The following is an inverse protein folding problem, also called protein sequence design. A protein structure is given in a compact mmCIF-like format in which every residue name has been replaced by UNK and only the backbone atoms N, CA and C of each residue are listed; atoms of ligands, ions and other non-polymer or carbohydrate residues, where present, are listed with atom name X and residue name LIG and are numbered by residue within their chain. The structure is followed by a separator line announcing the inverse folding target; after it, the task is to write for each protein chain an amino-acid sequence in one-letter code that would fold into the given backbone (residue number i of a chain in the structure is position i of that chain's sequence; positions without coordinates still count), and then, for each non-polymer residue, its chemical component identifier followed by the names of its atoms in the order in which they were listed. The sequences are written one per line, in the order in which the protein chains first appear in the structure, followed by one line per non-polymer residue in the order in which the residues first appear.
data_IF_536564410021
#
_entry.id   IF_536564410021
#
_cell.length_a   1.000
_cell.length_b   1.000
_cell.length_c   1.000
_cell.angle_alpha   90.00
_cell.angle_beta   90.00
_cell.angle_gamma   90.00
#
_symmetry.space_group_name_H-M   'P 1'
#
loop_
_entity.id
_entity.type
_entity.pdbx_description
1 polymer ?
#
# COMPACT_ATOMS: atom_id res chain seq x y z
N UNK A 1 29.91 -7.00 10.48
CA UNK A 1 30.41 -6.40 11.37
C UNK A 1 29.73 -6.78 12.96
N UNK A 2 30.18 -7.29 13.97
CA UNK A 2 29.83 -7.00 15.97
C UNK A 2 28.56 -7.08 15.81
N UNK A 3 28.35 -8.36 16.55
CA UNK A 3 27.24 -8.74 17.65
C UNK A 3 27.46 -7.95 18.74
N UNK A 4 26.80 -7.44 19.46
CA UNK A 4 27.07 -6.65 20.69
C UNK A 4 26.83 -7.93 21.84
N UNK A 5 27.31 -8.84 22.07
CA UNK A 5 27.99 -9.36 23.26
C UNK A 5 27.88 -8.26 24.68
N UNK A 6 26.68 -7.69 24.88
CA UNK A 6 26.34 -7.22 26.43
C UNK A 6 26.33 -8.23 27.68
N UNK A 7 27.18 -7.38 28.41
CA UNK A 7 27.11 -8.73 29.59
C UNK A 7 25.90 -7.79 30.55
N UNK A 8 25.79 -9.45 31.12
CA UNK A 8 24.71 -9.18 32.13
C UNK A 8 23.94 -8.04 32.72
N UNK A 9 22.71 -8.09 31.91
CA UNK A 9 21.36 -6.95 33.26
C UNK A 9 20.39 -7.59 33.21
N UNK A 10 19.88 -7.94 34.84
CA UNK A 10 18.81 -8.69 35.10
C UNK A 10 18.15 -9.18 34.67
N UNK A 11 17.77 -9.54 33.45
CA UNK A 11 16.56 -10.36 33.20
C UNK A 11 16.13 -11.08 33.37
N UNK A 12 16.22 -12.09 35.03
CA UNK A 12 16.05 -12.88 35.45
C UNK A 12 16.46 -14.57 34.97
N UNK A 13 17.29 -14.64 33.86
CA UNK A 13 17.96 -15.19 33.12
C UNK A 13 16.64 -15.69 32.03
N UNK A 14 15.89 -14.88 31.47
CA UNK A 14 14.89 -15.30 30.34
C UNK A 14 15.29 -14.88 29.24
N UNK A 15 15.59 -15.64 28.14
CA UNK A 15 15.71 -14.86 26.79
C UNK A 15 14.57 -15.14 25.91
N UNK A 16 13.98 -13.94 24.62
CA UNK A 16 13.27 -14.15 23.46
C UNK A 16 14.02 -13.73 22.70
N UNK A 17 13.81 -14.41 21.38
CA UNK A 17 14.02 -13.96 19.97
C UNK A 17 12.78 -13.62 19.11
N UNK A 18 12.73 -12.43 18.69
CA UNK A 18 11.65 -11.77 18.00
C UNK A 18 11.74 -11.42 16.57
N UNK A 19 10.97 -12.46 15.64
CA UNK A 19 10.87 -11.96 14.25
C UNK A 19 10.13 -11.72 13.15
N UNK A 20 9.87 -11.05 12.48
CA UNK A 20 8.94 -10.31 11.65
C UNK A 20 8.74 -11.38 10.57
N UNK A 21 7.97 -12.52 10.31
CA UNK A 21 7.44 -13.15 9.01
C UNK A 21 6.82 -13.12 8.08
N UNK A 22 6.41 -12.21 8.09
CA UNK A 22 5.23 -11.37 7.27
C UNK A 22 4.86 -9.69 7.16
N UNK A 23 6.00 -8.69 6.42
CA UNK A 23 5.89 -7.21 6.76
C UNK A 23 3.76 -6.78 6.35
N UNK A 24 3.56 -5.68 7.26
CA UNK A 24 2.32 -5.16 6.72
C UNK A 24 2.58 -4.46 5.35
N UNK A 25 1.44 -4.50 5.15
CA UNK A 25 0.85 -3.81 3.38
C UNK A 25 -0.36 -3.30 3.96
N UNK A 26 -0.52 -2.04 3.55
CA UNK A 26 -1.80 -1.14 4.20
C UNK A 26 -2.48 -1.23 2.70
N UNK A 27 -3.65 -1.68 2.94
CA UNK A 27 -4.27 -1.61 1.72
C UNK A 27 -4.55 -0.32 1.04
N UNK A 28 -4.81 0.28 -0.32
CA UNK A 28 -4.66 0.78 -1.28
C UNK A 28 -5.87 0.77 -2.38
N UNK A 29 -7.21 1.33 -2.12
CA UNK A 29 -7.83 1.43 -3.19
C UNK A 29 -7.94 1.40 -5.23
N UNK A 30 -8.19 0.44 -5.80
CA UNK A 30 -8.06 0.59 -7.05
C UNK A 30 -8.96 1.85 -7.55
N UNK A 31 -8.40 2.35 -8.50
CA UNK A 31 -9.14 3.69 -9.16
C UNK A 31 -9.30 3.07 -10.48
N UNK A 32 -10.21 3.44 -11.18
CA UNK A 32 -10.52 3.70 -12.89
C UNK A 32 -10.05 4.62 -13.18
N UNK A 33 -8.87 5.04 -14.55
CA UNK A 33 -8.39 6.47 -14.90
C UNK A 33 -9.53 7.17 -15.25
N UNK A 34 -9.29 8.39 -15.33
CA UNK A 34 -10.27 9.03 -16.07
C UNK A 34 -9.20 10.54 -16.44
N UNK A 35 -9.38 10.72 -17.38
CA UNK A 35 -8.00 11.58 -18.12
C UNK A 35 -8.95 12.67 -19.40
N UNK A 36 -8.81 13.48 -19.68
CA UNK A 36 -9.41 13.89 -20.87
C UNK A 36 -8.24 14.55 -21.70
N UNK A 37 -8.12 14.29 -23.00
CA UNK A 37 -7.46 14.43 -24.33
C UNK A 37 -7.67 15.42 -24.86
N UNK A 38 -6.95 16.54 -24.34
CA UNK A 38 -7.09 17.90 -25.16
C UNK A 38 -6.80 17.84 -26.60
N UNK A 39 -7.10 18.47 -27.74
CA UNK A 39 -7.15 18.13 -29.15
C UNK A 39 -6.77 19.87 -29.29
N UNK A 40 -5.49 20.17 -29.96
CA UNK A 40 -5.30 21.63 -30.81
C UNK A 40 -4.94 21.31 -32.33
N UNK A 41 -5.04 22.42 -32.98
CA UNK A 41 -4.67 22.65 -34.43
C UNK A 41 -5.66 21.75 -35.15
N UNK A 42 -5.51 21.68 -36.27
CA UNK A 42 -5.74 21.53 -37.70
C UNK A 42 -4.87 20.14 -38.30
N UNK A 43 -5.66 19.16 -39.00
CA UNK A 43 -5.00 18.11 -39.90
C UNK A 43 -4.43 18.56 -40.83
N UNK A 44 -3.26 18.86 -41.28
CA UNK A 44 -2.51 19.03 -42.00
C UNK A 44 -2.39 18.80 -43.04
N UNK A 45 -2.22 17.08 -43.50
CA UNK A 45 -2.44 16.37 -44.51
C UNK A 45 -3.18 14.57 -43.84
N UNK A 46 -3.59 14.12 -44.74
CA UNK A 46 -4.38 12.91 -44.98
C UNK A 46 -3.97 11.81 -43.95
N UNK A 47 -3.94 11.37 -42.69
CA UNK A 47 -3.10 10.26 -42.24
C UNK A 47 -3.65 9.22 -41.20
N UNK A 48 -3.08 8.60 -40.38
CA UNK A 48 -3.52 7.91 -38.90
C UNK A 48 -3.09 8.57 -37.73
N UNK A 49 -3.89 9.28 -37.09
CA UNK A 49 -3.22 9.39 -35.04
C UNK A 49 -3.64 8.29 -34.17
N UNK A 50 -2.38 7.91 -33.80
CA UNK A 50 -2.72 7.18 -32.53
C UNK A 50 -3.23 7.83 -31.44
N UNK A 51 -4.49 7.31 -30.73
CA UNK A 51 -5.14 7.60 -29.86
C UNK A 51 -5.24 5.95 -28.84
N UNK A 52 -4.75 5.89 -27.57
CA UNK A 52 -4.95 5.36 -26.74
C UNK A 52 -4.14 3.93 -27.59
N UNK A 53 -4.97 2.54 -27.73
CA UNK A 53 -4.48 1.64 -28.59
C UNK A 53 -4.86 1.23 -29.72
N UNK A 54 -5.92 3.06 -30.15
CA UNK A 54 -6.55 2.98 -31.60
C UNK A 54 -5.62 3.70 -32.66
N UNK A 55 -5.77 3.42 -33.68
CA UNK A 55 -5.08 4.37 -35.27
C UNK A 55 -6.33 4.90 -35.57
N UNK A 56 -6.76 5.89 -35.69
CA UNK A 56 -7.83 6.94 -35.97
C UNK A 56 -7.31 7.56 -37.04
N UNK A 57 -8.28 7.39 -38.30
CA UNK A 57 -8.12 8.41 -39.77
C UNK A 57 -8.29 8.99 -39.59
N UNK A 58 -7.75 10.61 -40.29
CA UNK A 58 -7.66 11.86 -40.39
C UNK A 58 -7.55 12.14 -41.56
N UNK A 59 -8.83 13.19 -42.21
CA UNK A 59 -8.44 13.68 -43.48
C UNK A 59 -7.66 15.26 -43.19
N UNK A 60 -6.88 15.45 -44.51
CA UNK A 60 -6.24 16.72 -44.34
C UNK A 60 -7.67 18.22 -44.48
N UNK A 61 -7.26 19.13 -43.51
CA UNK A 61 -8.35 19.73 -43.17
C UNK A 61 -9.28 19.49 -42.44
N UNK A 62 -9.45 18.51 -41.58
CA UNK A 62 -10.31 18.31 -40.25
C UNK A 62 -10.03 19.22 -38.53
N UNK A 63 -10.49 20.02 -38.65
CA UNK A 63 -10.82 20.28 -37.07
C UNK A 63 -10.46 20.02 -36.28
N UNK A 64 -9.62 20.24 -35.04
CA UNK A 64 -10.04 19.34 -33.71
C UNK A 64 -11.22 18.97 -33.41
N UNK A 65 -12.73 19.64 -33.72
CA UNK A 65 -13.89 19.03 -33.56
C UNK A 65 -14.38 17.98 -34.26
N UNK A 66 -13.86 17.56 -35.52
CA UNK A 66 -14.02 16.48 -36.65
C UNK A 66 -12.77 15.91 -36.25
N UNK A 67 -12.05 15.70 -35.59
CA UNK A 67 -10.76 14.71 -34.55
C UNK A 67 -11.43 14.27 -33.86
N UNK A 68 -12.01 15.06 -32.82
CA UNK A 68 -12.43 14.65 -31.52
C UNK A 68 -13.61 13.42 -31.54
N UNK A 69 -14.69 14.07 -33.00
CA UNK A 69 -15.49 13.33 -33.24
C UNK A 69 -15.40 11.44 -34.20
N UNK A 70 -14.64 12.00 -34.65
CA UNK A 70 -13.88 10.55 -35.46
C UNK A 70 -12.92 9.25 -34.30
N UNK A 71 -11.99 10.02 -33.02
CA UNK A 71 -11.83 9.56 -32.12
C UNK A 71 -12.76 9.26 -30.88
N UNK A 72 -14.31 9.30 -31.29
CA UNK A 72 -14.97 9.23 -30.17
C UNK A 72 -16.23 7.96 -30.90
N UNK A 73 -16.08 8.32 -32.03
CA UNK A 73 -16.59 7.14 -33.19
C UNK A 73 -15.50 5.74 -33.00
N UNK A 74 -14.66 5.99 -32.66
CA UNK A 74 -13.90 4.48 -32.89
C UNK A 74 -13.84 4.41 -31.87
N UNK A 75 -14.35 4.76 -30.40
CA UNK A 75 -14.58 3.60 -29.25
C UNK A 75 -15.69 3.79 -28.64
N UNK A 76 -16.88 3.91 -30.05
CA UNK A 76 -18.43 3.26 -29.39
C UNK A 76 -18.35 1.89 -28.79
N UNK A 77 -17.84 1.22 -29.32
CA UNK A 77 -18.38 -0.34 -28.63
C UNK A 77 -16.85 -0.61 -28.04
N UNK A 78 -15.65 0.22 -28.00
CA UNK A 78 -14.64 -0.29 -26.86
C UNK A 78 -14.77 -1.01 -25.79
N UNK A 79 -14.16 -1.86 -25.40
CA UNK A 79 -14.00 -2.58 -24.24
C UNK A 79 -13.66 -2.52 -22.92
N UNK A 80 -12.74 -1.49 -23.08
CA UNK A 80 -11.44 -1.22 -22.05
C UNK A 80 -12.11 0.43 -21.91
N UNK A 81 -12.49 1.03 -23.06
CA UNK A 81 -12.44 2.76 -22.59
C UNK A 81 -13.85 3.02 -22.93
N UNK A 82 -14.27 4.38 -22.07
CA UNK A 82 -15.73 5.57 -22.88
C UNK A 82 -15.19 6.29 -23.31
N UNK A 83 -14.85 6.61 -24.36
CA UNK A 83 -14.73 7.71 -25.19
C UNK A 83 -15.74 8.76 -25.27
N UNK A 84 -15.76 10.00 -24.67
CA UNK A 84 -16.75 10.97 -24.45
C UNK A 84 -16.32 12.70 -25.12
N UNK A 85 -17.00 13.17 -26.03
CA UNK A 85 -16.92 14.54 -25.89
C UNK A 85 -17.35 15.35 -25.09
N UNK A 86 -16.53 16.27 -24.88
CA UNK A 86 -16.69 17.44 -23.88
C UNK A 86 -16.32 18.28 -24.72
N UNK A 87 -16.75 19.43 -24.64
CA UNK A 87 -16.78 21.01 -24.91
C UNK A 87 -16.97 21.73 -24.08
N UNK A 88 -15.03 22.43 -24.29
CA UNK A 88 -15.20 23.47 -22.76
C UNK A 88 -14.57 24.53 -23.59
N UNK A 89 -15.38 26.04 -23.08
CA UNK A 89 -15.27 27.18 -23.91
C UNK A 89 -14.82 27.98 -23.01
N UNK A 90 -13.78 28.59 -22.97
CA UNK A 90 -12.94 29.47 -22.51
C UNK A 90 -13.34 30.51 -22.88
N UNK A 91 -13.76 31.51 -21.52
CA UNK A 91 -13.85 33.18 -22.23
C UNK A 91 -12.19 33.63 -22.95
N UNK A 92 -12.17 33.85 -24.11
CA UNK A 92 -10.96 34.69 -24.79
C UNK A 92 -9.81 33.50 -25.28
N UNK A 93 -10.21 32.22 -25.23
CA UNK A 93 -9.37 31.38 -25.92
C UNK A 93 -9.74 30.48 -26.90
N UNK A 94 -9.29 29.94 -28.25
CA UNK A 94 -10.22 29.34 -29.48
C UNK A 94 -10.72 28.15 -28.92
N UNK A 95 -11.84 28.00 -29.40
CA UNK A 95 -13.00 26.54 -28.82
C UNK A 95 -11.31 25.27 -29.39
N UNK A 96 -11.34 24.57 -28.22
CA UNK A 96 -10.81 23.32 -27.36
C UNK A 96 -11.42 22.19 -27.42
N UNK A 97 -11.69 21.60 -28.56
CA UNK A 97 -12.06 19.85 -28.86
C UNK A 97 -11.84 18.99 -27.84
N UNK A 98 -12.35 18.51 -26.62
CA UNK A 98 -11.77 17.34 -25.50
C UNK A 98 -12.56 16.01 -25.59
N UNK A 99 -11.84 15.05 -25.30
CA UNK A 99 -12.12 14.02 -25.14
C UNK A 99 -11.92 13.42 -24.65
N UNK A 100 -12.64 13.02 -23.16
CA UNK A 100 -12.72 12.22 -22.19
C UNK A 100 -12.65 11.11 -22.10
N UNK A 101 -11.95 10.18 -21.68
CA UNK A 101 -11.50 8.81 -21.86
C UNK A 101 -11.79 8.33 -20.23
N UNK A 102 -12.76 7.16 -20.16
CA UNK A 102 -12.99 6.81 -19.09
C UNK A 102 -12.71 5.38 -19.23
N UNK A 103 -11.56 4.69 -18.59
CA UNK A 103 -11.58 2.99 -18.43
C UNK A 103 -12.71 2.12 -17.80
N UNK A 104 -12.96 1.47 -18.28
CA UNK A 104 -13.82 0.54 -17.88
C UNK A 104 -13.31 -0.53 -17.00
N UNK A 105 -12.51 -0.97 -16.89
CA UNK A 105 -11.44 -1.59 -15.96
C UNK A 105 -10.74 -1.24 -15.25
N UNK A 106 -10.49 -1.69 -14.26
CA UNK A 106 -9.11 -1.03 -13.28
C UNK A 106 -7.84 -1.92 -13.79
N UNK A 107 -7.01 -1.03 -14.03
CA UNK A 107 -5.91 -0.96 -14.39
C UNK A 107 -4.40 -0.16 -14.37
N UNK A 108 -3.21 -0.55 -14.56
CA UNK A 108 -2.40 0.86 -14.52
C UNK A 108 -2.60 2.17 -15.33
N UNK A 109 -2.18 3.10 -14.50
CA UNK A 109 -2.40 4.71 -15.37
C UNK A 109 -1.67 3.92 -16.72
N UNK A 110 -2.34 4.79 -17.97
CA UNK A 110 -1.92 5.43 -19.25
C UNK A 110 -1.29 6.63 -19.12
N UNK A 111 -0.25 7.25 -19.27
CA UNK A 111 0.24 8.10 -19.18
C UNK A 111 0.40 9.07 -20.40
N UNK A 112 0.10 8.22 -21.37
CA UNK A 112 -0.01 9.03 -23.08
C UNK A 112 -1.20 8.92 -23.62
N UNK A 113 -2.54 9.36 -23.82
CA UNK A 113 -3.48 8.70 -24.56
C UNK A 113 -3.16 8.79 -26.45
N UNK A 114 -2.60 10.24 -26.45
CA UNK A 114 -2.60 10.36 -27.88
C UNK A 114 -0.90 11.14 -27.71
N UNK A 115 -0.32 10.28 -29.19
CA UNK A 115 0.45 10.73 -29.97
C UNK A 115 0.00 12.27 -31.01
N UNK A 116 1.03 13.05 -30.77
CA UNK A 116 1.03 14.29 -31.10
C UNK A 116 1.90 14.25 -33.11
N UNK A 117 1.14 15.00 -34.02
CA UNK A 117 1.08 14.39 -35.08
C UNK A 117 0.68 15.36 -36.23
N UNK A 118 0.69 15.50 -37.62
CA UNK A 118 0.02 15.64 -38.75
C UNK A 118 -0.31 17.20 -38.63
N UNK A 119 0.01 18.17 -37.57
CA UNK A 119 -0.89 19.18 -37.08
C UNK A 119 -1.73 19.03 -35.90
N UNK A 120 -2.01 17.76 -35.97
CA UNK A 120 -2.41 18.00 -34.37
C UNK A 120 -1.71 18.40 -33.11
N UNK A 121 -1.86 18.82 -31.91
CA UNK A 121 -0.76 18.60 -30.71
C UNK A 121 -1.88 18.09 -30.14
N UNK A 122 -1.85 17.17 -29.16
CA UNK A 122 -2.63 16.30 -27.85
C UNK A 122 -1.68 16.19 -26.30
N UNK A 123 -2.83 16.72 -25.89
CA UNK A 123 -2.24 17.08 -24.50
C UNK A 123 -3.13 16.24 -23.40
N UNK A 124 -2.74 15.66 -22.28
CA UNK A 124 -3.62 14.57 -21.00
C UNK A 124 -4.06 15.59 -19.85
N UNK A 125 -4.63 15.74 -19.41
CA UNK A 125 -5.20 16.18 -18.15
C UNK A 125 -5.85 14.82 -17.60
N UNK A 126 -5.55 14.51 -16.10
CA UNK A 126 -5.72 13.84 -15.11
C UNK A 126 -6.51 14.17 -14.73
N UNK A 127 -8.31 13.86 -14.34
CA UNK A 127 -8.68 13.38 -13.09
C UNK A 127 -8.92 12.72 -12.32
N UNK A 128 -8.67 11.49 -12.67
CA UNK A 128 -8.01 10.17 -11.63
C UNK A 128 -6.80 9.04 -12.08
N UNK A 129 -6.28 8.86 -11.49
CA UNK A 129 -4.97 8.43 -11.92
C UNK A 129 -6.10 6.80 -11.87
N UNK A 130 -5.49 5.77 -12.94
CA UNK A 130 -5.55 4.29 -12.82
C UNK A 130 -4.41 3.79 -12.33
N UNK A 131 -5.16 3.03 -11.35
CA UNK A 131 -4.49 2.08 -9.71
C UNK A 131 -5.24 0.80 -9.67
N UNK A 132 -4.04 -0.40 -10.04
CA UNK A 132 -5.00 -1.51 -9.84
C UNK A 132 -4.96 -1.85 -8.00
N UNK A 133 -4.84 -1.08 -7.25
CA UNK A 133 -4.80 -1.16 -5.97
C UNK A 133 -3.99 -2.00 -5.01
N UNK A 134 -3.48 -2.46 -4.00
CA UNK A 134 -2.83 -3.03 -3.40
C UNK A 134 -3.85 -4.00 -2.36
N UNK A 135 -3.56 -5.31 -1.86
CA UNK A 135 -4.70 -5.95 -1.38
C UNK A 135 -3.76 -5.67 0.28
N UNK A 136 -4.75 -6.12 1.69
CA UNK A 136 -4.03 -5.59 2.67
C UNK A 136 -3.44 -6.63 3.05
N UNK A 137 -2.21 -6.45 3.87
CA UNK A 137 -1.31 -7.41 3.91
C UNK A 137 -0.99 -7.20 5.59
N UNK A 138 -1.67 -7.70 6.78
CA UNK A 138 -1.25 -7.83 8.37
C UNK A 138 -0.27 -8.20 8.31
N UNK A 139 0.93 -7.50 9.56
CA UNK A 139 2.36 -7.78 10.07
C UNK A 139 1.92 -9.01 10.77
N UNK A 140 2.72 -9.87 10.63
CA UNK A 140 2.72 -10.83 11.36
C UNK A 140 4.15 -11.25 12.18
N UNK A 141 4.29 -10.89 13.89
CA UNK A 141 5.79 -11.32 14.29
C UNK A 141 5.57 -12.17 15.27
N UNK A 142 6.69 -13.21 15.04
CA UNK A 142 6.64 -14.54 16.24
C UNK A 142 7.75 -13.43 17.50
N UNK A 143 7.33 -14.13 18.43
CA UNK A 143 8.27 -13.99 19.48
C UNK A 143 8.20 -15.06 20.27
N UNK A 144 9.45 -15.71 20.09
CA UNK A 144 9.72 -17.60 20.55
C UNK A 144 10.84 -17.33 21.99
N UNK A 145 9.84 -17.73 23.34
CA UNK A 145 11.04 -17.63 24.43
C UNK A 145 11.96 -18.81 24.26
N UNK A 146 13.13 -18.17 24.16
CA UNK A 146 14.30 -19.37 24.11
C UNK A 146 14.86 -19.87 25.51
N UNK A 147 15.04 -18.56 26.83
CA UNK A 147 15.20 -19.33 28.15
C UNK A 147 14.18 -18.89 29.20
N UNK A 148 13.83 -20.06 30.19
CA UNK A 148 12.71 -19.77 31.04
C UNK A 148 13.89 -18.89 32.12
N UNK A 149 13.07 -18.62 32.90
CA UNK A 149 13.32 -17.60 34.87
C UNK A 149 14.53 -18.77 35.83
N UNK A 150 15.47 -18.25 35.48
CA UNK A 150 16.54 -17.95 36.76
C UNK A 150 16.29 -17.80 38.10
N UNK A 151 15.59 -16.89 38.25
CA UNK A 151 15.11 -16.00 39.78
C UNK A 151 13.70 -15.61 39.52
N UNK A 152 13.58 -15.47 40.89
CA UNK A 152 12.14 -14.88 40.85
C UNK A 152 11.92 -12.98 40.96
N UNK A 153 11.25 -12.94 40.18
CA UNK A 153 11.20 -11.12 40.25
C UNK A 153 10.27 -10.78 38.96
N UNK A 154 9.84 -9.03 38.75
CA UNK A 154 9.30 -8.78 37.70
C UNK A 154 9.81 -8.76 36.46
N UNK A 155 9.54 -9.17 35.33
CA UNK A 155 9.81 -8.41 34.05
C UNK A 155 9.17 -7.46 33.31
N UNK A 156 9.80 -6.25 32.59
CA UNK A 156 8.92 -5.62 31.84
C UNK A 156 9.31 -6.47 30.11
N UNK A 157 7.73 -6.38 29.38
CA UNK A 157 7.91 -6.82 28.07
C UNK A 157 7.29 -5.53 27.33
N UNK A 158 8.43 -4.86 26.32
CA UNK A 158 7.70 -4.18 25.37
C UNK A 158 7.39 -4.52 23.79
N UNK A 159 6.22 -4.14 23.29
CA UNK A 159 6.28 -4.32 22.07
C UNK A 159 6.54 -3.06 21.44
N UNK A 160 7.75 -2.59 20.34
CA UNK A 160 8.32 -1.87 19.64
C UNK A 160 7.68 -1.54 18.22
N UNK A 161 7.81 -0.39 17.73
CA UNK A 161 8.37 0.01 16.30
C UNK A 161 9.54 0.24 16.02
N UNK A 162 10.51 -0.25 15.30
CA UNK A 162 11.52 -0.35 15.35
C UNK A 162 11.79 0.96 14.54
N UNK A 163 10.78 0.78 12.92
CA UNK A 163 10.99 1.74 11.73
C UNK A 163 11.07 2.91 12.49
N UNK A 164 9.87 3.62 13.49
CA UNK A 164 10.06 5.10 14.12
C UNK A 164 10.02 5.11 15.08
N UNK A 165 11.10 4.07 15.81
CA UNK A 165 12.24 3.94 17.32
C UNK A 165 11.21 4.70 18.50
N UNK A 166 9.81 3.99 17.92
CA UNK A 166 8.85 4.01 19.58
C UNK A 166 8.59 2.81 20.05
N UNK A 167 7.91 3.42 21.40
CA UNK A 167 7.51 1.83 22.14
C UNK A 167 5.95 1.74 22.00
N UNK A 168 4.91 0.96 21.51
CA UNK A 168 3.54 0.68 20.78
C UNK A 168 3.06 0.24 22.24
N UNK A 169 3.30 -0.64 23.08
CA UNK A 169 3.23 -1.12 24.53
C UNK A 169 3.94 -1.94 25.45
N UNK A 170 3.53 -1.57 26.55
CA UNK A 170 4.54 -2.33 27.65
C UNK A 170 3.69 -3.32 28.74
N UNK A 171 4.09 -4.21 28.63
CA UNK A 171 2.91 -4.98 30.30
C UNK A 171 4.46 -5.19 31.62
N UNK A 172 4.17 -5.77 32.27
CA UNK A 172 4.97 -6.31 33.52
C UNK A 172 4.33 -7.44 33.64
N UNK A 173 4.78 -8.64 34.06
CA UNK A 173 5.06 -10.24 34.18
C UNK A 173 5.73 -10.52 35.73
N UNK A 174 5.32 -11.19 36.39
CA UNK A 174 6.04 -11.86 37.31
C UNK A 174 6.62 -13.46 36.89
N UNK A 175 8.14 -13.71 37.27
CA UNK A 175 8.21 -14.43 36.70
C UNK A 175 8.73 -15.76 38.07
N UNK A 176 8.84 -17.21 38.11
CA UNK A 176 9.42 -17.80 39.84
C UNK A 176 10.80 -18.26 38.61
N UNK A 177 11.59 -18.52 39.83
CA UNK A 177 12.90 -19.60 39.31
C UNK A 177 12.52 -21.16 38.62
N UNK A 178 12.35 -21.39 37.58
CA UNK A 178 12.29 -22.40 37.20
C UNK A 178 11.03 -22.69 36.41
N UNK A 179 10.80 -21.40 36.13
CA UNK A 179 9.56 -21.34 35.28
C UNK A 179 10.31 -21.60 33.87
N UNK A 180 9.65 -22.63 32.65
CA UNK A 180 10.19 -22.95 31.75
C UNK A 180 9.68 -22.05 30.42
N UNK A 181 10.42 -22.35 29.29
CA UNK A 181 9.87 -21.01 28.22
C UNK A 181 8.49 -21.39 27.96
N UNK A 182 7.97 -22.58 28.21
CA UNK A 182 6.58 -21.90 27.69
C UNK A 182 5.52 -21.37 29.21
N UNK A 183 5.52 -21.73 30.65
CA UNK A 183 5.29 -20.96 31.56
C UNK A 183 5.75 -19.26 31.14
N UNK A 184 6.81 -18.90 30.83
CA UNK A 184 7.29 -17.57 30.28
C UNK A 184 6.60 -16.83 29.34
N UNK A 185 6.63 -17.63 28.05
CA UNK A 185 5.41 -17.30 26.97
C UNK A 185 3.94 -17.37 27.16
N UNK A 186 3.39 -18.15 28.02
CA UNK A 186 1.92 -17.73 28.49
C UNK A 186 1.75 -16.45 29.45
N UNK A 187 2.55 -16.51 30.19
CA UNK A 187 2.64 -15.25 30.82
C UNK A 187 2.71 -13.90 30.19
N UNK A 188 3.70 -13.62 29.51
CA UNK A 188 3.95 -12.88 28.50
C UNK A 188 2.74 -12.86 27.37
N UNK A 189 2.40 -13.34 26.58
CA UNK A 189 0.89 -13.70 25.97
C UNK A 189 -0.74 -13.27 26.65
N UNK A 190 -0.93 -13.75 28.13
CA UNK A 190 -2.19 -13.34 29.15
C UNK A 190 -1.31 -11.85 28.74
N UNK A 191 -0.44 -11.22 29.79
CA UNK A 191 -0.09 -9.76 29.68
C UNK A 191 -0.34 -8.46 28.75
N UNK A 192 -0.11 -9.02 27.62
CA UNK A 192 -0.71 -8.40 26.62
C UNK A 192 -2.00 -8.44 26.09
N UNK A 193 -2.68 -9.49 26.05
CA UNK A 193 -3.98 -10.15 25.51
C UNK A 193 -4.94 -9.04 26.98
N UNK A 194 -4.48 -8.99 28.05
CA UNK A 194 -5.02 -8.12 29.05
C UNK A 194 -4.21 -6.65 29.00
N UNK A 195 -4.06 -6.08 28.07
CA UNK A 195 -3.33 -4.90 27.88
C UNK A 195 -4.49 -4.13 26.89
N UNK A 196 -5.22 -3.23 26.90
CA UNK A 196 -6.36 -2.56 25.89
C UNK A 196 -4.97 -1.97 24.93
N UNK A 197 -4.16 -1.33 25.34
CA UNK A 197 -3.00 -0.75 23.80
C UNK A 197 -2.66 -2.08 23.24
N UNK A 198 -2.37 -3.00 23.57
CA UNK A 198 -2.02 -4.38 22.88
C UNK A 198 -2.59 -5.05 22.04
N UNK A 199 -4.05 -5.37 22.65
CA UNK A 199 -5.27 -6.23 22.25
C UNK A 199 -6.06 -5.48 21.09
N UNK A 200 -5.76 -3.58 21.19
CA UNK A 200 -6.34 -2.71 19.99
C UNK A 200 -5.05 -2.82 18.94
N UNK A 201 -4.31 -3.12 18.75
CA UNK A 201 -3.09 -3.09 18.22
C UNK A 201 -2.94 -4.67 17.49
N UNK A 202 -2.93 -5.54 18.22
CA UNK A 202 -2.72 -6.98 17.32
C UNK A 202 -3.83 -7.88 17.82
N UNK A 203 -3.63 -8.75 17.12
CA UNK A 203 -4.03 -10.07 17.59
C UNK A 203 -3.27 -10.84 17.93
N UNK A 204 -3.31 -11.94 19.38
CA UNK A 204 -2.34 -11.98 20.14
C UNK A 204 -2.45 -13.71 20.30
N UNK A 205 -1.89 -14.76 19.42
CA UNK A 205 -2.13 -16.00 19.70
C UNK A 205 -0.82 -16.65 20.40
N UNK A 206 -1.27 -17.52 21.41
CA UNK A 206 -0.23 -18.24 22.30
C UNK A 206 -0.20 -19.54 21.38
N UNK A 207 0.94 -20.08 20.69
CA UNK A 207 1.32 -21.70 20.19
C UNK A 207 2.37 -22.17 21.62
N UNK A 208 1.41 -22.76 22.22
CA UNK A 208 2.14 -23.19 23.65
C UNK A 208 3.09 -24.30 23.49
N UNK A 209 3.40 -24.90 22.84
CA UNK A 209 4.41 -26.25 22.47
C UNK A 209 5.36 -25.64 21.86
N UNK A 210 5.69 -24.62 21.10
CA UNK A 210 6.87 -24.14 20.73
C UNK A 210 7.15 -22.84 21.66
N UNK A 211 6.66 -22.60 22.62
CA UNK A 211 6.58 -21.43 23.43
C UNK A 211 7.11 -19.79 23.02
N UNK A 212 6.16 -19.88 22.01
CA UNK A 212 5.87 -18.81 20.85
C UNK A 212 4.63 -18.15 21.06
N UNK A 213 4.45 -17.00 20.83
CA UNK A 213 3.78 -15.84 20.97
C UNK A 213 3.40 -15.40 19.52
N UNK A 214 2.18 -15.16 18.55
CA UNK A 214 1.78 -14.58 17.61
C UNK A 214 1.36 -13.17 17.59
N UNK A 215 1.86 -11.84 17.28
CA UNK A 215 1.09 -10.88 17.40
C UNK A 215 0.99 -10.74 15.48
N UNK A 216 -0.14 -10.71 15.25
CA UNK A 216 -1.32 -10.17 13.80
C UNK A 216 -1.16 -8.95 14.12
N UNK A 217 -0.89 -7.56 13.15
CA UNK A 217 -1.56 -6.28 13.24
C UNK A 217 -2.69 -6.07 13.19
N UNK A 218 -3.90 -5.79 14.24
CA UNK A 218 -5.18 -5.53 13.79
C UNK A 218 -5.64 -4.71 12.41
N UNK A 219 -4.94 -3.69 11.96
CA UNK A 219 -4.76 -3.40 10.33
C UNK A 219 -4.13 -2.98 10.49
N UNK A 220 -3.32 -3.32 9.06
CA UNK A 220 -1.90 -3.47 8.59
C UNK A 220 -1.07 -1.90 8.28
N UNK A 221 -0.10 -1.93 8.98
CA UNK A 221 0.43 -0.67 8.47
C UNK A 221 1.76 -1.08 8.43
N UNK A 222 2.09 -0.12 7.17
CA UNK A 222 3.57 -0.46 6.06
C UNK A 222 4.50 0.45 6.79
N UNK A 223 4.28 1.41 8.00
CA UNK A 223 5.26 1.99 8.45
C UNK A 223 5.29 1.70 10.20
N UNK A 224 5.00 0.24 10.38
CA UNK A 224 5.57 -0.47 11.47
C UNK A 224 6.17 -1.43 11.45
N UNK A 225 7.53 -1.48 11.97
CA UNK A 225 8.02 -2.69 12.33
C UNK A 225 8.24 -3.32 13.39
N UNK A 226 7.55 -4.69 13.83
CA UNK A 226 7.36 -5.22 15.26
C UNK A 226 8.43 -5.86 15.92
N UNK A 227 8.82 -5.14 16.91
CA UNK A 227 10.36 -5.91 17.58
C UNK A 227 9.54 -6.46 19.43
N UNK A 228 9.68 -7.39 19.68
CA UNK A 228 9.25 -7.42 21.43
C UNK A 228 10.76 -7.75 21.85
N UNK A 229 10.97 -7.01 23.18
CA UNK A 229 12.12 -6.94 23.87
C UNK A 229 11.90 -7.22 25.32
N UNK A 230 12.68 -7.53 26.44
CA UNK A 230 12.56 -7.89 27.46
C UNK A 230 13.05 -6.25 27.69
N UNK A 231 12.70 -5.46 28.50
CA UNK A 231 13.09 -4.20 29.12
C UNK A 231 14.60 -4.51 29.89
N UNK A 232 15.54 -3.10 29.58
CA UNK A 232 16.81 -2.94 30.26
C UNK A 232 16.09 -2.18 31.66
#
# INVERSE_FOLDING_TARGET
MRYSKGENTDNLGVELISEITKHGVKRTLATMQKSHLIIKGDVTETAELKVADKMVSVEKGDDNLKVANKIVKAFEDDEDWTAEKIYIVRAGENPSSNVTFTSKKIREHVDNLGESGHGIAFSQANEETGDTGISEVKEVCNVTVTKGATKNGEIKVSIKDTKNNRTLSSVSINVAKGDDTKKVAEAISNAFKNDAQSERLYKIELQKDNSRIVLTQSVADNNINTVVSIGK
#
